data_IF_498126348765
#
_entry.id   IF_498126348765
#
_cell.length_a   1.000
_cell.length_b   1.000
_cell.length_c   1.000
_cell.angle_alpha   90.00
_cell.angle_beta   90.00
_cell.angle_gamma   90.00
#
_symmetry.space_group_name_H-M   'P 1'
#
loop_
_entity.id
_entity.type
_entity.pdbx_description
1 polymer ?
#
# COMPACT_ATOMS: atom_id res chain seq x y z
N UNK A 1 2.46 7.90 19.19
CA UNK A 1 3.12 7.75 18.00
C UNK A 1 2.63 6.58 17.11
N UNK A 2 2.41 5.15 17.83
CA UNK A 2 1.98 4.13 16.82
C UNK A 2 0.53 3.95 15.98
N UNK A 3 -0.55 4.77 16.25
CA UNK A 3 -1.42 5.27 15.49
C UNK A 3 -0.88 5.76 14.19
N UNK A 4 -0.25 6.94 14.17
CA UNK A 4 0.69 7.58 13.24
C UNK A 4 1.73 6.88 12.31
N UNK A 5 2.68 5.80 12.89
CA UNK A 5 2.58 5.10 12.05
C UNK A 5 2.23 4.16 11.55
N UNK A 6 1.34 3.57 11.80
CA UNK A 6 0.22 2.89 11.25
C UNK A 6 -0.55 3.92 10.30
N UNK A 7 -0.72 4.31 10.34
CA UNK A 7 -1.55 5.20 8.80
C UNK A 7 -0.27 5.47 8.22
N UNK A 8 0.80 5.81 8.35
CA UNK A 8 1.77 5.88 7.43
C UNK A 8 2.24 4.60 6.77
N UNK A 9 2.53 4.24 7.78
CA UNK A 9 2.88 2.97 6.42
C UNK A 9 1.83 1.90 5.95
N UNK A 10 0.26 1.70 6.27
CA UNK A 10 -1.00 1.61 5.60
C UNK A 10 -0.61 2.20 4.29
N UNK A 11 -0.75 3.57 4.39
CA UNK A 11 -1.07 4.58 2.96
C UNK A 11 0.40 4.49 1.74
N UNK A 12 1.65 4.16 2.54
CA UNK A 12 2.60 4.16 2.04
C UNK A 12 2.40 2.60 1.00
N UNK A 13 2.63 1.74 1.83
CA UNK A 13 1.63 0.04 1.57
C UNK A 13 1.03 0.03 0.02
N UNK A 14 -0.09 0.62 0.15
CA UNK A 14 -1.08 0.51 -0.51
C UNK A 14 -0.89 1.30 -1.03
N UNK A 15 -0.52 2.83 -1.76
CA UNK A 15 0.13 3.43 -2.59
C UNK A 15 1.06 2.93 -3.70
N UNK A 16 1.59 2.22 -3.12
CA UNK A 16 3.66 1.24 -3.51
C UNK A 16 2.56 0.09 -4.23
N UNK A 17 1.49 -0.22 -4.06
CA UNK A 17 1.00 -1.24 -4.08
C UNK A 17 -0.01 -1.23 -5.47
N UNK A 18 -1.10 -0.16 -5.37
CA UNK A 18 -1.47 0.70 -6.49
C UNK A 18 -0.43 0.91 -7.45
N UNK A 19 0.44 1.51 -7.45
CA UNK A 19 1.26 2.06 -8.47
C UNK A 19 2.23 1.16 -8.91
N UNK A 20 2.49 -0.18 -8.04
CA UNK A 20 3.08 -1.50 -8.58
C UNK A 20 1.77 -2.08 -10.16
N UNK A 21 0.97 -2.32 -9.57
CA UNK A 21 -0.34 -2.74 -10.33
C UNK A 21 -0.84 -1.94 -11.73
N UNK A 22 -0.74 -0.46 -11.01
CA UNK A 22 -0.58 0.00 -12.42
C UNK A 22 0.17 -0.01 -13.41
N UNK A 23 0.94 -0.94 -13.43
CA UNK A 23 1.80 -1.15 -14.44
C UNK A 23 2.14 -2.66 -15.14
N UNK A 24 1.15 -3.39 -14.81
CA UNK A 24 0.62 -4.66 -15.07
C UNK A 24 0.73 -5.05 -16.45
N UNK A 25 1.90 -5.71 -17.25
CA UNK A 25 1.53 -6.30 -18.24
C UNK A 25 -0.05 -7.01 -18.64
N UNK A 26 -0.08 -6.43 -20.23
CA UNK A 26 -1.48 -6.81 -20.49
C UNK A 26 -2.71 -5.79 -20.28
N UNK A 27 -2.41 -4.81 -19.99
CA UNK A 27 -3.91 -4.29 -20.00
C UNK A 27 -4.53 -3.76 -21.49
N UNK A 28 -5.49 -3.46 -21.79
CA UNK A 28 -6.41 -3.80 -22.62
C UNK A 28 -6.24 -2.18 -23.13
N UNK A 29 -6.38 -1.19 -22.76
CA UNK A 29 -5.15 0.48 -23.23
C UNK A 29 -3.85 0.12 -23.72
N UNK A 30 -3.20 -0.81 -23.23
CA UNK A 30 -2.00 -0.99 -24.49
C UNK A 30 -2.31 -1.04 -25.84
N UNK A 31 -3.40 -1.98 -25.94
CA UNK A 31 -3.62 -2.34 -27.49
C UNK A 31 -4.47 -1.57 -28.41
N UNK A 32 -4.78 -0.73 -27.27
CA UNK A 32 -5.69 0.78 -27.69
C UNK A 32 -4.70 1.47 -28.76
N UNK A 33 -4.11 1.43 -29.87
CA UNK A 33 -3.98 2.06 -30.84
C UNK A 33 -4.03 4.02 -30.74
N UNK A 34 -5.58 4.19 -30.86
CA UNK A 34 -6.15 5.35 -31.19
C UNK A 34 -5.85 6.23 -29.29
N UNK A 35 -5.65 5.03 -28.84
CA UNK A 35 -5.95 5.94 -27.43
C UNK A 35 -4.52 7.02 -26.68
N UNK A 36 -5.14 8.22 -26.64
CA UNK A 36 -4.39 9.52 -26.33
C UNK A 36 -3.90 8.93 -25.31
N UNK A 37 -2.19 9.37 -24.82
CA UNK A 37 -1.48 9.23 -23.60
C UNK A 37 -2.05 9.19 -22.28
N UNK A 38 -3.01 10.73 -22.54
CA UNK A 38 -3.67 11.08 -21.30
C UNK A 38 -4.91 9.87 -20.74
N UNK A 39 -5.35 9.43 -21.50
CA UNK A 39 -6.27 7.95 -21.71
C UNK A 39 -5.70 6.95 -21.17
N UNK A 40 -4.90 7.21 -21.71
CA UNK A 40 -3.37 5.66 -21.35
C UNK A 40 -2.95 6.03 -20.00
N UNK A 41 -2.96 6.91 -19.31
CA UNK A 41 -2.79 6.97 -18.03
C UNK A 41 -3.98 6.98 -16.81
N UNK A 42 -4.83 7.65 -17.50
CA UNK A 42 -6.19 7.84 -16.30
C UNK A 42 -6.76 5.98 -16.43
N UNK A 43 -6.31 5.30 -17.55
CA UNK A 43 -7.02 3.49 -17.32
C UNK A 43 -5.80 3.32 -16.22
N UNK A 44 -4.58 3.30 -16.21
CA UNK A 44 -3.67 2.74 -15.45
C UNK A 44 -3.73 2.70 -13.84
N UNK A 45 -3.94 4.56 -13.84
CA UNK A 45 -4.16 5.00 -12.77
C UNK A 45 -5.83 4.38 -11.93
N UNK A 46 -6.69 4.35 -12.85
CA UNK A 46 -7.69 3.61 -12.25
C UNK A 46 -7.82 2.10 -12.23
N UNK A 47 -7.10 1.36 -12.83
CA UNK A 47 -7.28 0.13 -12.72
C UNK A 47 -6.06 -0.28 -11.85
N UNK A 48 -4.97 0.24 -11.66
CA UNK A 48 -3.70 -0.01 -10.55
C UNK A 48 -4.40 0.14 -9.16
N UNK A 49 -5.63 1.39 -9.04
CA UNK A 49 -6.66 1.49 -7.71
C UNK A 49 -7.59 0.62 -7.84
N UNK A 50 -8.07 0.21 -8.57
CA UNK A 50 -9.20 -0.46 -8.34
C UNK A 50 -9.04 -2.58 -8.70
N UNK A 51 -8.10 -2.88 -9.11
CA UNK A 51 -8.05 -4.35 -9.41
C UNK A 51 -7.38 -4.43 -7.95
N UNK A 52 -7.53 -5.64 -7.25
CA UNK A 52 -7.16 -6.84 -6.44
C UNK A 52 -7.16 -5.62 -5.26
N UNK A 53 -8.51 -4.73 -4.82
CA UNK A 53 -8.39 -3.55 -3.65
C UNK A 53 -8.48 -4.09 -2.74
N UNK A 54 -8.86 -5.45 -2.42
CA UNK A 54 -9.58 -6.24 -1.18
C UNK A 54 -7.93 -6.97 -0.34
N UNK A 55 -7.53 -7.42 -1.78
CA UNK A 55 -5.91 -8.14 -1.16
C UNK A 55 -4.68 -6.71 -1.24
N UNK A 56 -4.78 -5.57 -1.74
CA UNK A 56 -4.07 -4.67 -1.27
C UNK A 56 -4.14 -3.93 0.14
N UNK A 57 -5.51 -4.01 0.27
CA UNK A 57 -5.97 -3.27 1.77
C UNK A 57 -5.56 -4.69 2.72
N UNK A 58 -5.81 -5.54 2.64
CA UNK A 58 -4.93 -6.79 4.05
C UNK A 58 -3.57 -6.65 3.79
N UNK A 59 -2.81 -6.54 2.68
CA UNK A 59 -1.22 -6.33 2.88
C UNK A 59 -1.01 -5.26 3.89
N UNK A 60 -1.93 -3.88 3.41
CA UNK A 60 -1.27 -3.04 3.60
C UNK A 60 -1.63 -2.91 5.07
N UNK A 61 -2.84 -3.42 5.55
CA UNK A 61 -3.17 -3.70 7.14
C UNK A 61 -2.52 -4.53 8.05
N UNK A 62 -2.19 -5.40 7.29
CA UNK A 62 -0.82 -6.36 7.88
C UNK A 62 0.47 -5.92 7.57
N UNK A 63 1.12 -5.43 6.89
CA UNK A 63 2.26 -4.38 7.06
C UNK A 63 2.17 -3.65 8.26
N UNK A 64 0.98 -2.95 8.24
CA UNK A 64 1.23 -1.81 9.39
C UNK A 64 1.42 -2.06 10.65
N UNK A 65 0.19 -3.02 10.90
CA UNK A 65 0.37 -4.09 11.95
C UNK A 65 1.43 -4.17 12.49
N UNK A 66 1.43 -5.18 11.44
CA UNK A 66 3.39 -5.69 11.76
C UNK A 66 4.52 -4.91 11.76
N UNK A 67 4.69 -3.52 11.15
CA UNK A 67 5.53 -2.40 11.47
C UNK A 67 5.40 -2.21 13.29
N UNK A 68 3.76 -1.88 13.37
CA UNK A 68 3.41 -1.55 14.59
C UNK A 68 3.90 -1.91 16.12
N UNK A 69 3.95 -3.32 15.64
CA UNK A 69 4.32 -4.42 16.26
C UNK A 69 5.61 -4.75 17.18
N UNK A 70 6.13 -4.77 15.66
CA UNK A 70 7.91 -4.95 15.41
C UNK A 70 8.17 -3.59 16.47
N UNK A 71 8.07 -2.58 16.55
CA UNK A 71 7.84 -1.35 17.36
C UNK A 71 8.16 -1.38 18.68
N UNK A 72 6.72 -2.06 19.14
CA UNK A 72 6.72 -2.43 20.92
C UNK A 72 7.92 -3.27 20.88
N UNK A 73 8.87 -2.76 21.19
CA UNK A 73 10.05 -3.42 22.27
C UNK A 73 9.28 -3.76 23.63
N UNK A 74 9.44 -5.15 23.71
CA UNK A 74 8.88 -5.96 24.80
C UNK A 74 9.64 -5.18 25.97
N UNK A 75 8.83 -4.64 26.84
CA UNK A 75 9.30 -4.32 28.39
C UNK A 75 10.52 -3.86 28.24
N UNK A 76 11.30 -2.44 28.56
CA UNK A 76 12.27 -1.95 29.61
C UNK A 76 11.64 -2.87 31.18
N UNK A 77 12.67 -3.50 31.57
CA UNK A 77 11.92 -4.30 33.28
C UNK A 77 11.84 -2.48 34.13
N UNK A 78 10.63 -2.33 34.53
CA UNK A 78 10.41 -1.73 35.36
C UNK A 78 11.59 -2.03 36.51
N UNK A 79 12.66 -1.12 36.61
CA UNK A 79 13.61 -1.82 38.41
C UNK A 79 12.37 -0.95 39.15
N UNK A 80 12.34 -1.82 40.12
CA UNK A 80 11.49 -1.47 41.31
C UNK A 80 12.82 -1.21 42.60
N UNK A 81 13.19 -0.12 42.71
CA UNK A 81 14.17 0.11 44.08
C UNK A 81 13.63 2.12 43.86
N UNK A 82 12.88 2.31 45.29
CA UNK A 82 13.20 1.93 46.80
C UNK A 82 13.96 3.38 46.55
#
# INVERSE_FOLDING_TARGET
MIIKRFILSFVITYLFLSLLLSFSIGYTIDWIPEATLTQKIKGYVIEGFTRFNIIKLLIAAGGGTGYGLLYLKPGSPSSPKR
#
